data_IF_368777488896
#
_entry.id   IF_368777488896
#
_cell.length_a   1.000
_cell.length_b   1.000
_cell.length_c   1.000
_cell.angle_alpha   90.00
_cell.angle_beta   90.00
_cell.angle_gamma   90.00
#
_symmetry.space_group_name_H-M   'P 1'
#
loop_
_entity.id
_entity.type
_entity.pdbx_description
1 polymer ?
#
# COMPACT_ATOMS: atom_id res chain seq x y z
N UNK A 1 17.93 18.90 13.20
CA UNK A 1 17.31 18.98 12.13
C UNK A 1 16.05 19.12 13.47
N UNK A 2 14.93 19.63 13.18
CA UNK A 2 13.78 19.58 14.02
C UNK A 2 12.94 18.38 14.17
N UNK A 3 12.59 17.77 15.29
CA UNK A 3 11.68 16.74 15.11
C UNK A 3 10.44 16.83 14.50
N UNK A 4 10.15 18.17 14.51
CA UNK A 4 8.69 18.18 13.15
C UNK A 4 9.51 17.54 12.08
N UNK A 5 10.52 18.58 11.27
CA UNK A 5 10.89 17.88 10.15
C UNK A 5 11.39 16.46 9.54
N UNK A 6 11.81 15.95 10.84
CA UNK A 6 11.90 14.28 11.03
C UNK A 6 11.14 13.85 10.47
N UNK A 7 9.84 13.99 11.61
CA UNK A 7 7.98 13.23 11.06
C UNK A 7 7.23 13.69 9.90
N UNK A 8 7.43 14.76 9.14
CA UNK A 8 7.11 15.35 8.29
C UNK A 8 7.61 14.18 6.86
N UNK A 9 8.64 14.28 7.16
CA UNK A 9 10.24 13.92 6.03
C UNK A 9 9.38 12.05 6.04
N UNK A 10 8.86 11.48 7.51
CA UNK A 10 8.79 10.29 7.58
C UNK A 10 7.84 10.04 7.03
N UNK A 11 6.61 10.71 7.21
CA UNK A 11 4.99 10.91 6.73
C UNK A 11 4.89 10.60 5.07
N UNK A 12 5.55 11.64 4.73
CA UNK A 12 6.27 11.73 3.30
C UNK A 12 6.26 10.20 2.11
N UNK A 13 7.50 9.97 2.90
CA UNK A 13 8.26 8.49 2.72
C UNK A 13 7.22 6.82 3.15
N UNK A 14 6.41 7.42 4.06
CA UNK A 14 5.27 6.25 4.04
C UNK A 14 4.23 6.45 3.38
N UNK A 15 3.83 7.74 3.05
CA UNK A 15 3.06 7.56 1.71
C UNK A 15 3.45 7.39 0.66
N UNK A 16 4.42 7.33 0.03
CA UNK A 16 5.32 7.03 -1.06
C UNK A 16 5.16 5.41 -1.01
N UNK A 17 5.46 4.97 -0.12
CA UNK A 17 5.89 3.12 0.11
C UNK A 17 4.37 2.83 -0.22
N UNK A 18 3.34 3.29 0.29
CA UNK A 18 1.90 3.39 0.33
C UNK A 18 1.12 2.84 -1.11
N UNK A 19 1.78 3.94 -1.81
CA UNK A 19 1.08 4.36 -3.12
C UNK A 19 2.08 3.26 -3.96
N UNK A 20 3.19 2.78 -3.70
CA UNK A 20 4.01 2.09 -4.17
C UNK A 20 3.71 0.37 -4.31
N UNK A 21 2.72 0.32 -2.79
CA UNK A 21 2.65 -1.06 -1.96
C UNK A 21 1.23 -1.39 -2.95
N UNK A 22 0.46 -0.20 -3.66
CA UNK A 22 -0.97 -0.63 -3.83
C UNK A 22 -0.77 -0.59 -5.54
N UNK A 23 0.47 0.10 -6.22
CA UNK A 23 0.87 -0.14 -7.28
C UNK A 23 1.27 -1.00 -7.63
N UNK A 24 1.93 -2.00 -6.69
CA UNK A 24 2.42 -3.58 -6.71
C UNK A 24 1.22 -4.64 -6.95
N UNK A 25 0.73 -4.08 -5.73
CA UNK A 25 -0.93 -5.05 -5.89
C UNK A 25 -1.97 -5.10 -7.45
N UNK A 26 -1.66 -4.06 -7.84
CA UNK A 26 -2.25 -3.38 -9.40
C UNK A 26 -1.54 -4.21 -10.15
N UNK A 27 -0.17 -4.34 -9.89
CA UNK A 27 0.37 -5.17 -11.45
C UNK A 27 0.30 -6.61 -11.34
N UNK A 28 -0.15 -7.06 -10.41
CA UNK A 28 -0.50 -8.70 -9.75
C UNK A 28 -1.93 -8.79 -10.59
N UNK A 29 -2.99 -8.44 -10.03
CA UNK A 29 -4.70 -8.39 -10.38
C UNK A 29 -4.69 -7.78 -11.41
N UNK A 30 -4.10 -6.67 -12.33
CA UNK A 30 -5.00 -5.94 -13.42
C UNK A 30 -4.79 -6.72 -14.98
N UNK A 31 -3.43 -7.67 -14.64
CA UNK A 31 -3.52 -8.36 -16.06
C UNK A 31 -4.26 -9.56 -16.23
N UNK A 32 -4.52 -10.53 -15.22
CA UNK A 32 -5.19 -11.54 -14.94
C UNK A 32 -7.21 -11.04 -15.36
N UNK A 33 -7.50 -10.01 -14.81
CA UNK A 33 -8.42 -9.32 -15.17
C UNK A 33 -8.71 -8.69 -16.64
N UNK A 34 -7.46 -8.25 -17.07
CA UNK A 34 -7.67 -7.53 -18.18
C UNK A 34 -7.81 -8.37 -19.32
N UNK A 35 -7.14 -9.40 -19.27
CA UNK A 35 -6.56 -10.70 -20.21
C UNK A 35 -8.42 -11.62 -20.05
N UNK A 36 -9.01 -11.50 -18.81
CA UNK A 36 -10.17 -12.21 -19.18
C UNK A 36 -11.56 -11.56 -19.83
N UNK A 37 -11.45 -10.17 -20.03
CA UNK A 37 -12.69 -9.28 -20.50
C UNK A 37 -11.97 -8.94 -21.89
N UNK A 38 -10.92 -9.13 -22.41
CA UNK A 38 -10.25 -8.82 -23.87
C UNK A 38 -11.05 -9.91 -24.86
N UNK A 39 -11.53 -10.65 -24.81
CA UNK A 39 -12.53 -11.44 -25.31
C UNK A 39 -12.55 -12.63 -25.30
N UNK A 40 -13.61 -13.23 -25.68
CA UNK A 40 -13.74 -14.70 -25.62
C UNK A 40 -12.54 -15.86 -25.71
N UNK A 41 -12.09 -15.57 -26.83
CA UNK A 41 -11.00 -16.07 -26.77
C UNK A 41 -9.17 -16.15 -26.79
N UNK A 42 -9.44 -14.97 -25.63
CA UNK A 42 -8.36 -14.43 -24.70
C UNK A 42 -7.80 -15.22 -23.15
N UNK A 43 -8.74 -16.15 -23.12
CA UNK A 43 -8.41 -17.04 -21.93
C UNK A 43 -8.60 -18.68 -22.54
N UNK A 44 -7.84 -19.54 -22.18
CA UNK A 44 -8.33 -21.00 -22.32
C UNK A 44 -9.53 -21.76 -22.39
N UNK A 45 -10.73 -21.97 -23.60
CA UNK A 45 -11.86 -22.91 -23.48
C UNK A 45 -12.06 -22.99 -22.30
N UNK A 46 -11.75 -24.06 -21.45
CA UNK A 46 -11.97 -24.87 -20.54
C UNK A 46 -11.87 -23.84 -19.12
N UNK A 47 -11.43 -22.71 -19.21
CA UNK A 47 -11.23 -21.80 -17.97
C UNK A 47 -12.90 -20.77 -18.64
N UNK A 48 -13.79 -20.44 -17.42
CA UNK A 48 -14.75 -19.47 -17.19
C UNK A 48 -13.55 -18.14 -16.91
N UNK A 49 -14.23 -17.13 -16.87
CA UNK A 49 -13.84 -15.53 -16.80
C UNK A 49 -13.13 -15.55 -15.47
N UNK A 50 -14.10 -15.80 -14.63
CA UNK A 50 -13.98 -15.90 -13.07
C UNK A 50 -12.40 -16.84 -12.45
N UNK A 51 -12.94 -18.33 -13.08
CA UNK A 51 -11.79 -19.51 -12.75
C UNK A 51 -10.73 -19.06 -13.49
N UNK A 52 -10.37 -18.64 -14.41
CA UNK A 52 -9.08 -18.02 -15.01
C UNK A 52 -8.23 -16.90 -14.51
N UNK A 53 -8.94 -16.12 -14.01
CA UNK A 53 -8.44 -14.61 -12.71
C UNK A 53 -7.76 -15.85 -11.97
N UNK A 54 -9.00 -16.21 -10.87
CA UNK A 54 -8.77 -17.24 -9.67
C UNK A 54 -7.67 -17.94 -9.48
N UNK A 55 -6.90 -19.14 -11.10
CA UNK A 55 -6.49 -19.92 -11.37
C UNK A 55 -4.63 -18.94 -11.13
N UNK A 56 -4.79 -17.69 -11.90
CA UNK A 56 -3.75 -16.65 -12.31
C UNK A 56 -3.33 -16.26 -10.96
N UNK A 57 -4.20 -15.76 -9.95
CA UNK A 57 -4.15 -15.39 -8.94
C UNK A 57 -3.65 -16.24 -8.00
N UNK A 58 -4.10 -17.48 -7.91
CA UNK A 58 -3.70 -18.25 -7.14
C UNK A 58 -2.15 -18.71 -6.95
N UNK A 59 -1.33 -18.68 -7.37
CA UNK A 59 -0.42 -18.63 -7.67
C UNK A 59 0.84 -17.55 -7.28
N UNK A 60 -0.24 -15.79 -7.06
CA UNK A 60 0.50 -15.17 -6.53
C UNK A 60 -0.36 -14.68 -5.16
N UNK A 61 -1.17 -15.63 -4.42
CA UNK A 61 -2.06 -15.46 -3.11
C UNK A 61 -0.80 -15.14 -2.40
N UNK A 62 0.07 -15.65 -1.98
CA UNK A 62 1.30 -15.80 -0.57
C UNK A 62 1.65 -14.19 -0.90
N UNK A 63 2.08 -13.70 -2.35
CA UNK A 63 2.49 -12.34 -2.29
C UNK A 63 1.20 -11.43 -2.16
N UNK A 64 0.21 -12.14 -2.54
CA UNK A 64 -0.95 -10.99 -1.87
C UNK A 64 -1.16 -10.82 -0.51
N UNK A 65 -1.51 -11.92 0.03
CA UNK A 65 -0.89 -11.75 1.58
C UNK A 65 -0.23 -10.92 2.19
N UNK A 66 1.19 -11.33 1.44
CA UNK A 66 2.12 -9.96 2.04
C UNK A 66 2.50 -8.71 1.77
N UNK A 67 1.64 -8.49 1.02
CA UNK A 67 1.32 -7.00 0.56
C UNK A 67 0.22 -6.73 1.35
N UNK A 68 -1.18 -6.98 1.29
CA UNK A 68 -2.13 -6.87 1.98
C UNK A 68 -1.48 -6.16 3.45
N UNK A 69 -0.77 -7.28 4.04
CA UNK A 69 -0.78 -7.05 5.57
C UNK A 69 0.37 -5.69 5.29
N UNK A 70 1.62 -5.29 4.62
CA UNK A 70 2.36 -4.23 4.32
C UNK A 70 1.74 -2.99 4.49
N UNK A 71 0.20 -2.94 3.52
CA UNK A 71 -0.41 -2.05 3.42
C UNK A 71 -1.18 -1.23 4.71
N UNK A 72 -1.76 -2.87 5.22
CA UNK A 72 -2.46 -2.17 6.60
C UNK A 72 -1.44 -1.75 8.02
N UNK A 73 0.12 -2.42 8.05
CA UNK A 73 0.98 -2.08 8.53
C UNK A 73 1.29 -0.40 8.42
N UNK A 74 1.82 -0.60 7.01
CA UNK A 74 2.12 1.45 6.78
C UNK A 74 0.67 1.97 7.16
N UNK A 75 -0.59 1.60 6.88
CA UNK A 75 -1.34 2.43 7.13
C UNK A 75 -1.53 2.82 8.73
N UNK A 76 -1.29 2.05 9.38
CA UNK A 76 -1.43 1.53 11.25
C UNK A 76 0.22 3.14 11.38
N UNK A 77 1.27 2.84 10.90
CA UNK A 77 2.23 3.82 11.50
C UNK A 77 2.04 4.94 10.69
N UNK A 78 1.48 5.24 9.74
CA UNK A 78 1.09 6.60 8.99
C UNK A 78 -0.05 7.29 10.16
N UNK A 79 -0.52 6.55 10.64
CA UNK A 79 -1.77 7.08 11.77
C UNK A 79 -0.78 7.16 13.29
N UNK A 80 -0.05 6.64 13.66
CA UNK A 80 0.92 6.72 14.76
C UNK A 80 2.05 7.88 14.67
N UNK A 81 2.32 8.17 13.00
CA UNK A 81 3.22 9.35 12.88
C UNK A 81 2.60 10.41 12.92
N UNK A 82 1.27 10.60 12.47
CA UNK A 82 0.42 11.75 12.66
C UNK A 82 -0.09 12.34 13.96
N UNK A 83 -0.38 10.99 14.97
CA UNK A 83 -0.80 11.24 16.10
C UNK A 83 0.90 12.01 16.72
N UNK A 84 2.03 11.60 17.14
CA UNK A 84 3.44 11.64 17.38
C UNK A 84 3.57 13.34 16.92
N UNK A 85 3.35 13.52 15.51
CA UNK A 85 3.05 14.46 15.00
C UNK A 85 2.51 15.56 15.75
N UNK A 86 1.19 15.98 15.91
CA UNK A 86 0.25 16.51 16.18
C UNK A 86 0.15 16.22 17.80
N UNK A 87 1.47 15.68 18.57
CA UNK A 87 1.31 16.01 20.04
C UNK A 87 3.06 17.02 19.83
N UNK A 88 3.92 16.56 19.28
CA UNK A 88 4.72 17.74 18.91
C UNK A 88 4.31 19.23 18.63
N UNK A 89 3.17 19.32 18.10
CA UNK A 89 2.79 20.91 17.31
C UNK A 89 2.22 20.99 18.31
N UNK A 90 1.07 20.20 19.26
CA UNK A 90 1.10 20.69 20.69
C UNK A 90 1.77 20.84 22.01
N UNK A 91 3.32 20.78 21.86
CA UNK A 91 3.98 21.04 22.53
C UNK A 91 4.64 22.74 23.12
N UNK A 92 4.25 23.28 24.06
CA UNK A 92 4.53 24.60 23.71
C UNK A 92 6.06 24.71 23.38
N UNK A 93 6.85 25.56 22.72
CA UNK A 93 8.16 26.23 22.16
C UNK A 93 8.16 25.90 23.88
N UNK A 94 9.70 25.11 23.59
CA UNK A 94 10.52 24.94 24.85
C UNK A 94 11.46 26.56 24.52
N UNK A 95 10.88 26.79 25.57
CA UNK A 95 12.11 28.78 25.56
C UNK A 95 12.98 27.97 26.49
N UNK A 96 14.16 28.05 25.42
CA UNK A 96 15.46 28.38 25.77
C UNK A 96 15.27 29.20 27.34
N UNK A 97 15.54 28.85 28.59
CA UNK A 97 16.02 29.38 29.46
C UNK A 97 17.87 29.52 29.70
N UNK A 98 18.18 30.63 29.44
CA UNK A 98 19.67 30.72 29.63
C UNK A 98 19.69 30.56 31.10
#
# INVERSE_FOLDING_TARGET
MSMKQTTEQVQKRLKIANYILVFAFLVVFVPPVMKAWEGDNSIPPQYGKMEYVAKETDEFLPMIFILVILINSSFLLCKEVKEIQMKIDTLPPQTETD
#
